data_IF_713605326689
#
_entry.id   IF_713605326689
#
_cell.length_a   1.000
_cell.length_b   1.000
_cell.length_c   1.000
_cell.angle_alpha   90.00
_cell.angle_beta   90.00
_cell.angle_gamma   90.00
#
_symmetry.space_group_name_H-M   'P 1'
#
loop_
_entity.id
_entity.type
_entity.pdbx_description
1 polymer ?
#
# COMPACT_ATOMS: atom_id res chain seq x y z
N UNK A 1 -29.05 -12.20 0.27
CA UNK A 1 -29.25 -10.92 -0.05
C UNK A 1 -30.36 -9.44 1.02
N UNK A 2 -30.29 -9.95 1.87
CA UNK A 2 -30.79 -9.40 2.75
C UNK A 2 -29.88 -8.56 3.97
N UNK A 3 -28.98 -8.74 3.85
CA UNK A 3 -27.50 -8.07 4.71
C UNK A 3 -27.25 -6.84 4.19
N UNK A 4 -27.22 -6.98 2.71
CA UNK A 4 -26.49 -5.76 1.74
C UNK A 4 -27.84 -4.65 2.05
N UNK A 5 -28.75 -4.50 2.86
CA UNK A 5 -29.50 -2.77 2.56
C UNK A 5 -29.47 -2.23 4.20
N UNK A 6 -28.47 -2.89 5.05
CA UNK A 6 -28.91 -2.36 6.48
C UNK A 6 -27.39 -1.34 6.75
N UNK A 7 -25.88 -1.63 5.47
CA UNK A 7 -25.21 -0.84 5.90
C UNK A 7 -24.33 -0.45 4.42
N UNK A 8 -25.43 0.51 3.80
CA UNK A 8 -24.40 0.94 2.26
C UNK A 8 -23.28 1.65 2.60
N UNK A 9 -23.20 2.17 3.43
CA UNK A 9 -22.20 3.57 3.33
C UNK A 9 -20.79 3.05 3.92
N UNK A 10 -20.70 1.93 5.18
CA UNK A 10 -19.55 0.82 4.90
C UNK A 10 -18.90 -0.05 4.19
N UNK A 11 -19.89 -0.56 3.29
CA UNK A 11 -19.97 -1.08 2.25
C UNK A 11 -19.38 -0.64 0.66
N UNK A 12 -19.28 0.65 0.40
CA UNK A 12 -18.94 1.48 -0.49
C UNK A 12 -17.73 1.85 0.06
N UNK A 13 -17.52 2.49 1.08
CA UNK A 13 -16.12 2.90 1.68
C UNK A 13 -15.01 1.65 1.36
N UNK A 14 -15.65 0.43 2.18
CA UNK A 14 -14.60 -1.06 2.01
C UNK A 14 -14.24 -0.98 0.16
N UNK A 15 -15.25 -1.03 -0.52
CA UNK A 15 -15.08 -1.18 -2.26
C UNK A 15 -14.32 0.10 -2.53
N UNK A 16 -14.22 1.05 -2.64
CA UNK A 16 -13.41 2.28 -2.55
C UNK A 16 -12.15 2.13 -2.15
N UNK A 17 -11.72 1.50 -0.77
CA UNK A 17 -10.61 1.71 -0.38
C UNK A 17 -9.61 0.22 -0.80
N UNK A 18 -10.55 -1.08 -1.28
CA UNK A 18 -9.95 -2.17 -2.23
C UNK A 18 -9.68 -1.42 -3.47
N UNK A 19 -10.60 -0.57 -4.23
CA UNK A 19 -10.29 -0.42 -6.13
C UNK A 19 -9.23 0.78 -5.56
N UNK A 20 -8.47 2.05 -4.48
CA UNK A 20 -8.10 2.80 -4.55
C UNK A 20 -6.51 1.75 -4.26
N UNK A 21 -6.39 1.06 -2.96
CA UNK A 21 -5.67 0.18 -2.90
C UNK A 21 -4.80 -0.64 -3.94
N UNK A 22 -6.01 -1.32 -4.24
CA UNK A 22 -5.39 -1.97 -5.19
C UNK A 22 -4.93 -0.91 -6.91
N UNK A 23 -5.06 0.34 -7.35
CA UNK A 23 -4.52 1.20 -8.38
C UNK A 23 -3.21 1.41 -7.77
N UNK A 24 -3.35 1.74 -6.88
CA UNK A 24 -1.88 2.03 -5.99
C UNK A 24 -0.36 0.77 -6.11
N UNK A 25 -1.04 -0.41 -5.84
CA UNK A 25 0.00 -1.28 -6.07
C UNK A 25 -0.43 -1.52 -7.32
N UNK A 26 -0.57 -1.82 -8.28
CA UNK A 26 -1.13 -1.48 -9.65
C UNK A 26 0.11 -0.29 -10.00
N UNK A 27 0.23 0.43 -9.76
CA UNK A 27 1.28 1.65 -9.90
C UNK A 27 2.39 1.41 -9.55
N UNK A 28 2.26 0.66 -8.26
CA UNK A 28 3.70 -0.04 -7.54
C UNK A 28 4.38 -1.02 -8.43
N UNK A 29 3.73 -1.46 -8.82
CA UNK A 29 4.27 -2.86 -9.71
C UNK A 29 4.87 -2.44 -11.29
N UNK A 30 4.25 -1.25 -11.55
CA UNK A 30 4.53 -0.61 -12.78
C UNK A 30 6.07 -0.25 -12.73
N UNK A 31 6.29 0.77 -11.54
CA UNK A 31 7.43 1.67 -11.01
C UNK A 31 8.55 0.57 -10.55
N UNK A 32 8.15 -0.56 -10.03
CA UNK A 32 9.21 -1.51 -9.74
C UNK A 32 9.68 -2.28 -10.77
N UNK A 33 8.73 -2.22 -12.16
CA UNK A 33 9.34 -2.85 -13.25
C UNK A 33 9.97 -1.84 -13.95
N UNK A 34 9.43 -0.66 -14.39
CA UNK A 34 10.59 0.48 -14.66
C UNK A 34 12.01 0.77 -13.76
N UNK A 35 12.04 0.18 -12.57
CA UNK A 35 13.36 0.91 -12.39
C UNK A 35 14.06 -0.15 -12.32
N UNK A 36 13.65 -1.86 -12.55
CA UNK A 36 14.38 -3.33 -12.72
C UNK A 36 14.94 -3.23 -13.84
N UNK A 37 14.07 -2.56 -15.08
CA UNK A 37 14.48 -2.43 -16.43
C UNK A 37 15.00 -1.54 -16.70
N UNK A 38 15.60 -0.45 -15.86
CA UNK A 38 16.46 0.64 -16.03
C UNK A 38 15.81 1.64 -17.04
N UNK A 39 14.36 1.93 -16.75
CA UNK A 39 13.52 2.48 -18.06
C UNK A 39 13.25 3.95 -16.79
N UNK A 40 13.40 3.83 -15.73
CA UNK A 40 13.43 5.27 -15.06
C UNK A 40 14.21 6.60 -15.30
N UNK A 41 13.89 7.41 -15.81
CA UNK A 41 14.65 8.66 -15.94
C UNK A 41 14.57 9.76 -14.42
N UNK A 42 15.41 10.60 -14.26
CA UNK A 42 14.79 11.94 -13.34
C UNK A 42 14.54 11.37 -12.02
N UNK A 43 14.72 10.46 -11.39
CA UNK A 43 14.67 8.93 -9.90
C UNK A 43 15.23 10.83 -9.00
N UNK A 44 16.55 11.10 -8.81
CA UNK A 44 17.11 11.50 -8.53
C UNK A 44 16.29 13.39 -7.93
N UNK A 45 15.43 14.15 -8.92
CA UNK A 45 14.78 15.13 -9.20
C UNK A 45 13.83 15.09 -8.47
N UNK A 46 13.50 13.61 -8.12
CA UNK A 46 11.66 13.45 -7.24
C UNK A 46 12.34 12.61 -5.99
N UNK A 47 13.46 12.09 -6.16
CA UNK A 47 13.40 11.78 -4.69
C UNK A 47 13.04 12.39 -3.35
N UNK A 48 13.58 13.75 -3.38
CA UNK A 48 13.21 14.28 -2.13
C UNK A 48 11.82 14.23 -1.64
N UNK A 49 10.73 14.33 -2.41
CA UNK A 49 9.47 14.27 -2.56
C UNK A 49 8.91 12.88 -2.09
N UNK A 50 9.67 11.84 -2.74
CA UNK A 50 9.27 10.48 -1.63
C UNK A 50 9.98 10.79 -0.49
N UNK A 51 10.97 10.98 0.01
CA UNK A 51 11.49 11.55 1.59
C UNK A 51 10.50 11.98 1.64
N UNK A 52 10.14 12.80 1.36
CA UNK A 52 8.93 14.03 2.52
C UNK A 52 7.53 12.90 2.78
N UNK A 53 7.09 12.22 1.86
CA UNK A 53 5.92 11.75 1.98
C UNK A 53 6.28 10.55 3.12
N UNK A 54 7.56 9.90 3.18
CA UNK A 54 8.24 9.60 4.34
C UNK A 54 8.17 9.67 5.63
N UNK A 55 8.60 11.05 5.58
CA UNK A 55 8.67 11.68 6.94
C UNK A 55 7.56 12.01 7.38
N UNK A 56 6.54 12.46 6.61
CA UNK A 56 5.12 12.87 6.54
C UNK A 56 4.08 11.49 7.51
N UNK A 57 4.81 10.28 6.38
CA UNK A 57 3.94 9.05 7.15
C UNK A 57 4.67 8.33 7.91
N UNK A 58 5.73 9.09 8.80
CA UNK A 58 6.62 8.44 9.83
C UNK A 58 5.59 9.36 11.07
N UNK A 59 5.93 10.81 11.02
CA UNK A 59 5.51 11.58 11.64
C UNK A 59 4.15 11.39 12.16
N UNK A 60 2.96 11.23 11.09
CA UNK A 60 1.76 11.11 11.15
C UNK A 60 1.78 9.61 12.26
N UNK A 61 2.32 8.38 11.91
CA UNK A 61 2.19 7.22 12.42
C UNK A 61 2.39 7.33 13.72
N UNK A 62 3.68 8.19 14.36
CA UNK A 62 4.00 8.96 15.69
C UNK A 62 2.27 9.22 16.49
N UNK A 63 2.19 9.99 16.19
CA UNK A 63 0.88 10.71 16.66
C UNK A 63 -0.51 9.58 16.57
N UNK A 64 -0.23 9.27 15.31
CA UNK A 64 -1.95 7.98 15.20
C UNK A 64 -1.68 6.54 16.79
N UNK A 65 -0.34 6.34 16.52
CA UNK A 65 0.42 4.93 17.83
C UNK A 65 0.25 5.74 18.96
N UNK A 66 0.23 6.73 19.18
CA UNK A 66 0.81 7.27 20.72
C UNK A 66 -0.72 7.90 21.13
N UNK A 67 -1.34 6.62 21.92
CA UNK A 67 -2.56 6.47 22.52
C UNK A 67 -2.27 6.39 24.05
N UNK A 68 -1.16 6.65 24.81
CA UNK A 68 -0.85 6.99 26.09
C UNK A 68 -0.56 5.78 26.69
N UNK A 69 -1.38 4.27 26.52
CA UNK A 69 -1.17 3.08 27.14
C UNK A 69 0.00 2.23 26.47
N UNK A 70 0.33 2.83 25.33
CA UNK A 70 1.20 2.25 24.31
C UNK A 70 3.03 2.07 24.56
N UNK A 71 3.29 0.94 24.39
CA UNK A 71 4.98 1.25 24.66
C UNK A 71 5.60 1.97 24.07
N UNK A 72 6.38 2.79 24.43
CA UNK A 72 7.03 3.43 23.45
C UNK A 72 7.79 2.88 22.49
N UNK A 73 8.44 1.64 22.83
CA UNK A 73 9.18 0.44 21.90
C UNK A 73 7.92 0.31 20.10
N UNK A 74 7.22 0.01 20.64
CA UNK A 74 5.87 -0.29 19.93
C UNK A 74 5.61 1.10 18.90
N UNK A 75 5.47 1.82 19.80
CA UNK A 75 4.85 3.09 18.60
C UNK A 75 6.10 3.56 17.74
N UNK A 76 7.83 3.34 18.59
CA UNK A 76 8.73 3.66 17.76
C UNK A 76 8.83 2.63 16.71
N UNK A 77 8.81 1.52 16.99
CA UNK A 77 8.81 0.24 15.32
C UNK A 77 7.29 0.56 14.44
N UNK A 78 6.57 0.70 15.18
CA UNK A 78 5.38 1.08 13.86
C UNK A 78 5.39 2.03 13.32
N UNK A 79 5.84 3.30 13.73
CA UNK A 79 6.35 4.22 13.44
C UNK A 79 7.26 4.57 12.31
N UNK A 80 7.99 3.48 12.44
CA UNK A 80 9.19 3.47 11.38
C UNK A 80 9.18 2.46 10.34
N UNK A 81 8.43 1.03 10.37
CA UNK A 81 7.70 0.35 9.48
C UNK A 81 7.10 1.72 8.30
N UNK A 82 6.22 2.66 9.22
CA UNK A 82 4.97 2.74 8.63
C UNK A 82 5.55 4.17 7.69
N UNK A 83 6.70 4.40 8.24
CA UNK A 83 7.71 5.69 7.43
C UNK A 83 8.40 4.89 6.32
N UNK A 84 8.69 3.64 5.92
CA UNK A 84 9.42 3.14 5.26
C UNK A 84 8.32 2.17 4.19
N UNK A 85 7.19 2.38 4.66
CA UNK A 85 6.40 1.79 3.98
C UNK A 85 5.94 2.73 2.71
N UNK A 86 5.40 4.28 3.62
CA UNK A 86 5.29 5.28 3.20
C UNK A 86 6.43 5.59 1.63
N UNK A 87 7.68 5.56 2.12
CA UNK A 87 9.17 5.66 1.43
C UNK A 87 8.83 4.51 -0.17
N UNK A 88 8.31 3.56 0.30
CA UNK A 88 8.29 2.35 -0.66
C UNK A 88 6.97 2.80 -1.48
N UNK A 89 6.18 2.59 -0.85
CA UNK A 89 4.92 2.89 -1.92
C UNK A 89 4.54 4.31 -2.88
N UNK A 90 5.22 4.89 -2.55
CA UNK A 90 4.90 6.51 -2.98
C UNK A 90 6.26 6.42 -4.27
N UNK A 91 7.47 6.12 -3.78
CA UNK A 91 8.02 6.15 -5.02
C UNK A 91 8.28 4.99 -6.19
N UNK A 92 7.11 3.83 -5.42
CA UNK A 92 7.17 2.91 -6.29
C UNK A 92 5.92 3.05 -7.34
N UNK A 93 4.84 3.66 -6.70
CA UNK A 93 3.77 4.21 -7.57
C UNK A 93 3.98 5.45 -8.79
N UNK A 94 4.81 6.27 -7.21
CA UNK A 94 5.16 7.85 -8.16
C UNK A 94 5.85 7.11 -9.23
N UNK A 95 6.79 6.92 -9.48
CA UNK A 95 7.59 6.11 -10.55
C UNK A 95 7.11 4.92 -11.96
N UNK A 96 5.48 4.14 -11.15
CA UNK A 96 4.71 3.82 -12.36
C UNK A 96 3.99 4.60 -12.68
N UNK A 97 3.37 5.92 -12.10
CA UNK A 97 2.46 6.97 -12.59
C UNK A 97 3.50 7.89 -13.72
N UNK A 98 5.02 7.71 -13.43
CA UNK A 98 5.97 8.57 -14.25
C UNK A 98 5.97 7.80 -15.35
N UNK A 99 5.83 6.54 -15.57
CA UNK A 99 6.63 5.31 -16.59
C UNK A 99 5.08 5.64 -17.68
N UNK A 100 3.65 4.74 -16.67
CA UNK A 100 2.35 5.23 -17.47
C UNK A 100 2.58 6.37 -18.09
N UNK A 101 2.71 7.56 -18.15
CA UNK A 101 2.55 8.79 -18.47
C UNK A 101 3.60 8.81 -19.56
N UNK A 102 4.45 8.50 -19.74
CA UNK A 102 5.99 8.99 -20.40
C UNK A 102 6.25 7.84 -21.79
N UNK A 103 5.90 6.22 -21.21
CA UNK A 103 5.22 5.34 -22.21
C UNK A 103 3.81 4.69 -22.30
N UNK A 104 3.01 5.40 -22.70
CA UNK A 104 1.63 4.62 -22.36
C UNK A 104 1.62 3.29 -23.05
N UNK A 105 1.76 3.31 -24.31
CA UNK A 105 2.20 1.75 -25.54
C UNK A 105 2.62 0.88 -24.72
N UNK A 106 3.56 0.98 -23.80
CA UNK A 106 4.36 0.00 -22.92
C UNK A 106 3.50 -0.89 -21.78
N UNK A 107 2.68 0.00 -21.47
CA UNK A 107 1.98 0.04 -20.08
C UNK A 107 0.58 -0.59 -20.64
N UNK A 108 -0.53 0.14 -21.36
CA UNK A 108 -1.80 -0.07 -21.16
C UNK A 108 -1.79 -1.11 -22.71
N UNK A 109 -1.09 -0.96 -23.49
CA UNK A 109 -0.75 -2.52 -24.41
C UNK A 109 -0.45 -3.49 -24.16
N UNK A 110 0.15 -3.83 -23.11
CA UNK A 110 0.40 -4.99 -22.47
C UNK A 110 -0.18 -5.55 -21.25
N UNK A 111 -0.73 -7.58 -21.62
CA UNK A 111 -0.85 -8.06 -21.23
C UNK A 111 -0.79 -8.00 -19.21
N UNK A 112 0.87 -7.76 -19.39
CA UNK A 112 1.22 -7.44 -17.97
C UNK A 112 0.58 -6.75 -16.76
N UNK A 113 -0.27 -5.50 -17.53
CA UNK A 113 -0.96 -5.14 -16.52
C UNK A 113 -2.05 -5.31 -15.87
N UNK A 114 -2.96 -5.94 -16.50
CA UNK A 114 -3.99 -7.55 -16.27
C UNK A 114 -3.00 -8.34 -14.91
N UNK A 115 -1.99 -8.38 -15.07
CA UNK A 115 -0.84 -9.36 -14.02
C UNK A 115 -1.06 -8.18 -12.93
N UNK A 116 -0.53 -7.16 -13.26
CA UNK A 116 -0.70 -5.96 -12.11
C UNK A 116 -1.67 -5.85 -11.40
N UNK A 117 -2.79 -5.69 -11.83
CA UNK A 117 -4.27 -5.67 -11.42
C UNK A 117 -4.27 -6.88 -10.64
N UNK A 118 -4.61 -7.99 -11.19
CA UNK A 118 -4.66 -9.38 -10.34
C UNK A 118 -4.15 -9.09 -8.74
N UNK A 119 -2.38 -9.24 -9.21
CA UNK A 119 -1.81 -9.15 -7.91
C UNK A 119 -2.25 -8.00 -7.16
N UNK A 120 -2.30 -6.92 -7.07
CA UNK A 120 -3.22 -5.65 -6.54
C UNK A 120 -4.17 -6.21 -5.82
N UNK A 121 -5.16 -6.67 -6.88
CA UNK A 121 -6.30 -7.14 -6.00
C UNK A 121 -6.26 -8.16 -5.11
N UNK A 122 -5.51 -8.86 -5.14
CA UNK A 122 -4.82 -10.25 -4.02
C UNK A 122 -3.86 -9.50 -2.97
N UNK A 123 -3.47 -9.09 -3.35
CA UNK A 123 -2.45 -8.16 -2.38
C UNK A 123 -3.22 -7.09 -1.30
N UNK A 124 -4.05 -6.84 -1.86
CA UNK A 124 -5.34 -5.58 -0.84
C UNK A 124 -6.11 -6.98 0.08
N UNK A 125 -6.70 -7.90 -1.05
CA UNK A 125 -7.67 -8.75 0.05
C UNK A 125 -7.12 -9.38 1.17
N UNK A 126 -5.48 -9.95 0.64
CA UNK A 126 -4.98 -10.85 1.79
C UNK A 126 -4.86 -10.09 3.10
N UNK A 127 -4.13 -8.29 2.67
CA UNK A 127 -3.53 -7.78 3.65
C UNK A 127 -4.56 -7.06 4.72
N UNK A 128 -6.00 -7.06 3.66
CA UNK A 128 -6.92 -6.80 4.62
C UNK A 128 -7.57 -7.54 5.61
N UNK A 129 -7.71 -9.01 5.18
CA UNK A 129 -7.94 -9.77 5.65
C UNK A 129 -6.69 -10.31 7.10
N UNK A 130 -5.54 -10.19 6.89
CA UNK A 130 -4.15 -10.14 8.22
C UNK A 130 -4.04 -9.71 8.47
N UNK A 131 -4.67 -7.99 8.92
CA UNK A 131 -5.13 -7.20 9.79
C UNK A 131 -6.05 -7.07 10.50
N UNK A 132 -7.04 -7.91 10.11
CA UNK A 132 -8.67 -7.99 10.64
C UNK A 132 -8.30 -9.74 11.68
N UNK A 133 -7.64 -11.18 10.92
CA UNK A 133 -8.19 -11.78 11.58
C UNK A 133 -6.81 -12.34 11.93
N UNK A 134 -5.56 -12.03 11.59
CA UNK A 134 -4.08 -12.36 12.50
C UNK A 134 -4.26 -12.69 13.79
N UNK A 135 -4.55 -11.91 14.45
CA UNK A 135 -4.73 -12.55 16.61
C UNK A 135 -5.26 -13.61 16.41
N UNK A 136 -6.37 -14.05 15.64
CA UNK A 136 -6.82 -15.37 15.97
C UNK A 136 -5.77 -16.41 15.99
N UNK A 137 -5.34 -16.41 14.65
CA UNK A 137 -4.17 -17.56 15.28
C UNK A 137 -2.85 -17.32 15.85
N UNK A 138 -2.25 -16.49 16.24
CA UNK A 138 -1.15 -15.70 16.60
C UNK A 138 -1.46 -16.38 18.41
N UNK A 139 -2.63 -16.30 18.38
CA UNK A 139 -3.00 -16.71 20.00
C UNK A 139 -2.54 -18.57 20.13
N UNK A 140 -1.65 -18.61 20.74
CA UNK A 140 -1.43 -19.95 20.61
C UNK A 140 -2.47 -20.50 21.67
N UNK A 141 -3.81 -21.16 21.61
CA UNK A 141 -4.22 -22.30 22.73
C UNK A 141 -3.07 -22.80 23.40
N UNK A 142 -2.57 -22.85 24.83
CA UNK A 142 -1.94 -23.96 25.63
C UNK A 142 -2.68 -25.29 25.26
N UNK A 143 -1.90 -26.38 25.20
CA UNK A 143 -2.60 -27.65 24.93
C UNK A 143 -2.10 -28.31 26.19
N UNK A 144 -3.21 -28.58 27.06
CA UNK A 144 -3.53 -29.19 28.27
C UNK A 144 -3.58 -30.35 27.58
#
# INVERSE_FOLDING_TARGET
MLLLARYPSHLGRAILLVALSTLVLTASFVGLLSLVSGQTTGLSGRFPLYVLAMAIGFVGAVFALDGGETDGKTVLLGSVGTGLLSFLVTTLSGEGLVHAATRPDRVFGSQLLLYFVAAGLVTTGLSFWILSYWREFAATEPIE
#
